data_IF_271928068318
#
_entry.id   IF_271928068318
#
_cell.length_a   1.000
_cell.length_b   1.000
_cell.length_c   1.000
_cell.angle_alpha   90.00
_cell.angle_beta   90.00
_cell.angle_gamma   90.00
#
_symmetry.space_group_name_H-M   'P 1'
#
loop_
_entity.id
_entity.type
_entity.pdbx_description
1 polymer ?
#
# COMPACT_ATOMS: atom_id res chain seq x y z
N UNK A 1 -1.22 15.49 -4.73
CA UNK A 1 -1.92 16.08 -4.17
C UNK A 1 -1.70 17.13 -2.87
N UNK A 2 -1.78 17.86 -2.75
CA UNK A 2 -0.92 18.28 -1.65
C UNK A 2 -1.81 18.48 -0.30
N UNK A 3 -1.31 19.09 0.70
CA UNK A 3 -1.93 19.23 2.34
C UNK A 3 -3.74 19.50 2.23
N UNK A 4 -3.82 20.67 1.93
CA UNK A 4 -4.90 21.18 2.05
C UNK A 4 -6.03 20.61 1.22
N UNK A 5 -5.57 19.56 0.13
CA UNK A 5 -6.88 18.67 -0.59
C UNK A 5 -6.55 17.63 0.05
N UNK A 6 -5.86 16.92 0.76
CA UNK A 6 -6.30 15.92 1.69
C UNK A 6 -6.90 16.66 3.06
N UNK A 7 -6.80 17.24 3.37
CA UNK A 7 -7.49 17.88 4.84
C UNK A 7 -9.00 18.28 4.33
N UNK A 8 -9.24 18.95 3.00
CA UNK A 8 -10.93 19.07 2.12
C UNK A 8 -10.90 17.60 2.37
N UNK A 9 -10.50 16.47 1.37
CA UNK A 9 -11.23 15.08 1.39
C UNK A 9 -11.97 14.86 2.65
N UNK A 10 -10.87 14.37 3.92
CA UNK A 10 -11.53 14.00 5.25
C UNK A 10 -12.42 14.45 5.66
N UNK A 11 -12.45 16.16 5.48
CA UNK A 11 -13.31 17.19 6.30
C UNK A 11 -14.70 16.68 5.41
N UNK A 12 -14.85 16.82 3.77
CA UNK A 12 -15.92 16.14 3.01
C UNK A 12 -16.58 15.01 3.74
N UNK A 13 -15.52 13.83 3.98
CA UNK A 13 -16.09 12.59 4.45
C UNK A 13 -16.69 12.86 6.05
N UNK A 14 -15.85 13.59 6.73
CA UNK A 14 -16.54 13.90 8.37
C UNK A 14 -17.83 14.26 7.89
N UNK A 15 -18.05 15.12 7.29
CA UNK A 15 -19.29 15.78 6.83
C UNK A 15 -20.66 15.18 6.53
N UNK A 16 -20.05 14.32 5.77
CA UNK A 16 -21.00 12.84 5.26
C UNK A 16 -21.58 12.02 6.41
N UNK A 17 -20.66 11.75 7.02
CA UNK A 17 -20.85 10.64 8.39
C UNK A 17 -21.25 11.28 9.34
N UNK A 18 -21.07 12.35 9.35
CA UNK A 18 -22.22 13.46 10.58
C UNK A 18 -23.93 13.28 10.24
N UNK A 19 -23.97 13.53 8.85
CA UNK A 19 -25.32 13.10 7.98
C UNK A 19 -26.01 11.90 8.33
N UNK A 20 -25.08 10.85 8.43
CA UNK A 20 -25.47 9.54 8.92
C UNK A 20 -25.83 8.69 7.39
N UNK A 21 -25.07 9.45 6.57
CA UNK A 21 -24.77 8.50 4.90
C UNK A 21 -23.70 7.15 4.95
N UNK A 22 -22.77 7.01 5.92
CA UNK A 22 -21.97 6.19 5.93
C UNK A 22 -22.06 5.18 6.91
N UNK A 23 -22.42 4.06 6.88
CA UNK A 23 -23.10 3.02 7.79
C UNK A 23 -21.96 2.03 7.69
N UNK A 24 -20.65 2.53 8.97
CA UNK A 24 -19.49 1.64 9.10
C UNK A 24 -18.58 2.64 9.59
N UNK A 25 -17.43 1.69 10.13
CA UNK A 25 -16.30 2.58 10.81
C UNK A 25 -15.56 3.39 10.33
N UNK A 26 -15.36 4.67 10.31
CA UNK A 26 -14.19 5.00 9.54
C UNK A 26 -12.94 6.11 10.65
N UNK A 27 -11.99 5.83 10.35
CA UNK A 27 -10.52 6.88 10.96
C UNK A 27 -10.26 7.30 10.05
N UNK A 28 -10.38 8.94 10.36
CA UNK A 28 -9.49 9.98 9.61
C UNK A 28 -8.67 9.95 10.13
N UNK A 29 -6.99 10.90 9.70
CA UNK A 29 -5.69 10.78 9.65
C UNK A 29 -6.45 13.00 10.30
N UNK A 30 -5.01 13.40 10.84
CA UNK A 30 -5.27 14.62 11.26
C UNK A 30 -3.48 14.22 11.44
N UNK A 31 -2.97 16.09 11.14
CA UNK A 31 -1.38 16.15 11.84
C UNK A 31 -0.35 15.48 10.98
N UNK A 32 -0.32 14.91 10.27
CA UNK A 32 0.18 14.01 9.66
C UNK A 32 0.69 14.51 8.11
N UNK A 33 -0.27 14.83 6.94
CA UNK A 33 -0.02 15.33 5.95
C UNK A 33 1.12 15.51 5.19
N UNK A 34 2.24 16.60 5.97
CA UNK A 34 3.40 16.84 5.18
C UNK A 34 4.63 15.52 5.65
N UNK A 35 4.13 15.02 6.67
CA UNK A 35 5.21 13.45 7.10
C UNK A 35 4.73 12.67 5.79
N UNK A 36 3.20 12.20 5.42
CA UNK A 36 3.47 11.66 4.41
C UNK A 36 3.30 11.60 3.40
N UNK A 37 2.84 13.00 2.54
CA UNK A 37 3.47 13.90 1.18
C UNK A 37 5.13 13.73 1.22
N UNK A 38 5.78 13.74 2.49
CA UNK A 38 7.30 13.65 2.08
C UNK A 38 7.73 11.74 1.77
N UNK A 39 6.87 11.16 2.89
CA UNK A 39 7.55 9.79 2.30
C UNK A 39 7.26 9.27 0.93
N UNK A 40 5.99 9.66 0.53
CA UNK A 40 5.29 9.50 -0.67
C UNK A 40 6.00 9.92 -1.86
N UNK A 41 7.11 10.78 -1.64
CA UNK A 41 7.79 11.02 -3.06
C UNK A 41 8.81 10.15 -3.16
N UNK A 42 9.17 9.42 -2.23
CA UNK A 42 10.33 7.88 -2.50
C UNK A 42 9.48 6.61 -3.03
N UNK A 43 8.19 6.86 -2.94
CA UNK A 43 6.96 5.98 -3.50
C UNK A 43 6.77 5.96 -4.86
N UNK A 44 7.41 5.20 -5.80
CA UNK A 44 6.67 4.69 -7.24
C UNK A 44 5.25 4.34 -7.13
N UNK A 45 4.27 4.97 -8.46
CA UNK A 45 3.34 3.84 -8.57
C UNK A 45 3.16 2.73 -8.87
N UNK A 46 4.42 2.21 -9.38
CA UNK A 46 4.47 0.44 -9.53
C UNK A 46 4.80 0.19 -8.30
N UNK A 47 4.98 0.73 -7.09
CA UNK A 47 5.29 0.06 -5.98
C UNK A 47 3.56 -0.56 -5.38
N UNK A 48 4.18 -1.26 -4.25
CA UNK A 48 2.82 -1.71 -3.61
C UNK A 48 3.00 -1.24 -2.27
N UNK A 49 1.49 -0.72 -2.10
CA UNK A 49 1.11 -0.30 -0.41
C UNK A 49 0.53 -0.81 0.35
N UNK A 50 0.65 -1.26 1.05
CA UNK A 50 -0.21 -2.31 2.17
C UNK A 50 0.09 -1.33 3.72
N UNK A 51 -1.21 -1.11 4.23
CA UNK A 51 -1.79 -0.34 4.36
C UNK A 51 -2.82 -0.64 5.75
N UNK A 52 -3.31 0.10 6.98
CA UNK A 52 -4.14 -0.68 7.73
C UNK A 52 -5.62 0.28 7.63
N UNK A 53 -6.12 0.52 8.36
CA UNK A 53 -7.67 1.19 8.88
C UNK A 53 -7.81 2.69 8.97
N UNK A 54 -6.59 3.03 8.74
CA UNK A 54 -6.47 4.54 8.25
C UNK A 54 -5.25 4.95 7.47
N UNK A 55 -6.05 4.76 5.97
CA UNK A 55 -5.47 4.75 5.04
C UNK A 55 -6.01 5.17 3.71
N UNK A 56 -6.47 6.47 4.01
CA UNK A 56 -7.31 7.44 2.65
C UNK A 56 -6.12 8.34 2.10
N UNK A 57 -5.48 9.02 2.90
CA UNK A 57 -4.68 9.65 2.64
C UNK A 57 -3.30 8.93 1.61
N UNK A 58 -2.90 7.82 2.15
CA UNK A 58 -1.89 6.31 1.40
C UNK A 58 -2.41 6.28 0.16
N UNK A 59 -4.16 6.24 0.21
CA UNK A 59 -4.51 5.55 -0.98
C UNK A 59 -4.16 6.99 -2.06
N UNK A 60 -4.93 7.92 -1.01
CA UNK A 60 -5.04 9.22 -1.89
C UNK A 60 -3.40 9.47 -2.78
N UNK A 61 -2.48 9.74 -2.12
CA UNK A 61 -0.98 9.99 -2.19
C UNK A 61 -0.36 8.76 -3.23
N UNK A 62 -1.05 7.56 -3.13
CA UNK A 62 -0.54 7.10 -4.33
C UNK A 62 -0.79 6.47 -5.87
N UNK A 63 -2.08 7.52 -6.01
CA UNK A 63 -2.35 7.81 -7.10
C UNK A 63 -3.88 7.34 -7.00
N UNK A 64 -4.38 6.63 -6.16
CA UNK A 64 -6.31 6.25 -6.27
C UNK A 64 -7.08 7.51 -6.27
N UNK A 65 -7.87 7.43 -7.62
CA UNK A 65 -8.64 9.07 -7.79
C UNK A 65 -9.68 8.51 -6.70
N UNK A 66 -9.50 10.47 -5.89
CA UNK A 66 -10.74 10.51 -4.86
C UNK A 66 -12.29 10.16 -5.08
N UNK A 67 -12.48 9.99 -6.26
CA UNK A 67 -14.21 9.77 -6.52
C UNK A 67 -14.00 7.97 -6.26
N UNK A 68 -13.25 7.04 -6.52
CA UNK A 68 -13.02 5.53 -5.93
C UNK A 68 -13.12 5.44 -4.91
N UNK A 69 -11.83 6.29 -4.20
CA UNK A 69 -11.72 5.86 -2.64
C UNK A 69 -13.20 6.44 -1.47
N UNK A 70 -13.61 7.83 -1.93
CA UNK A 70 -14.72 8.15 -1.51
C UNK A 70 -16.28 7.38 -2.05
N UNK A 71 -16.43 5.90 -2.77
CA UNK A 71 -17.26 5.47 -3.22
C UNK A 71 -17.25 4.34 -2.09
N UNK A 72 -15.96 3.49 -2.25
CA UNK A 72 -15.63 2.87 -1.57
C UNK A 72 -16.08 3.02 -0.19
N UNK A 73 -15.59 4.50 0.47
CA UNK A 73 -15.87 4.76 1.88
C UNK A 73 -17.50 4.69 2.25
N UNK A 74 -18.37 5.55 1.15
CA UNK A 74 -19.80 5.54 1.10
C UNK A 74 -20.15 3.79 1.45
N UNK A 75 -19.67 3.18 0.89
CA UNK A 75 -20.43 1.74 0.77
C UNK A 75 -19.73 0.95 2.26
N UNK A 76 -18.81 1.38 3.25
CA UNK A 76 -19.04 1.19 4.94
C UNK A 76 -17.87 0.56 4.63
N UNK A 77 -16.43 0.55 3.45
CA UNK A 77 -15.41 -0.18 3.39
C UNK A 77 -14.23 0.84 3.77
N UNK A 78 -14.36 1.85 4.71
CA UNK A 78 -13.09 2.20 4.89
C UNK A 78 -12.47 1.75 5.54
N UNK A 79 -12.36 1.10 6.57
CA UNK A 79 -11.11 0.55 6.92
C UNK A 79 -10.64 -0.22 5.87
N UNK A 80 -10.99 -0.84 4.94
CA UNK A 80 -10.41 -2.06 4.19
C UNK A 80 -10.29 -1.97 2.22
N UNK A 81 -10.32 -0.63 2.17
CA UNK A 81 -9.31 -0.63 0.96
C UNK A 81 -8.75 -1.33 0.14
N UNK A 82 -8.94 -1.42 -0.91
CA UNK A 82 -8.46 -2.47 -1.56
C UNK A 82 -8.56 -1.67 -3.32
N UNK A 83 -7.60 -1.89 -3.79
CA UNK A 83 -7.49 -1.47 -5.34
C UNK A 83 -6.20 -1.97 -5.92
N UNK A 84 -6.68 -3.42 -6.50
CA UNK A 84 -5.48 -4.22 -6.84
C UNK A 84 -4.82 -3.67 -8.10
N UNK A 85 -5.53 -2.55 -8.70
CA UNK A 85 -5.72 -2.05 -10.42
C UNK A 85 -4.43 -0.95 -9.87
N UNK A 86 -4.83 -0.58 -8.49
CA UNK A 86 -3.84 0.37 -8.12
C UNK A 86 -2.55 0.00 -6.98
N UNK A 87 -2.41 -1.53 -7.08
CA UNK A 87 -1.40 -1.65 -5.84
C UNK A 87 -1.55 -1.37 -4.03
N UNK A 88 -2.76 -1.44 -3.84
CA UNK A 88 -2.76 -0.54 -2.65
C UNK A 88 -4.02 -1.75 -1.85
N UNK A 89 -3.80 -2.27 -0.75
CA UNK A 89 -4.31 -2.98 -0.16
C UNK A 89 -4.26 -2.56 1.57
N UNK A 90 -5.12 -2.42 1.80
CA UNK A 90 -5.72 -2.47 3.59
C UNK A 90 -5.78 -4.04 4.39
N UNK A 91 -5.61 -3.90 6.04
CA UNK A 91 -6.23 -4.74 6.93
C UNK A 91 -7.11 -4.17 7.97
N UNK A 92 -7.91 -4.56 8.39
CA UNK A 92 -8.24 -3.93 9.61
C UNK A 92 -8.03 -4.59 11.10
N UNK A 93 -7.17 -6.01 10.27
CA UNK A 93 -6.54 -6.50 11.57
C UNK A 93 -5.28 -6.19 12.24
N UNK A 94 -5.02 -5.55 13.12
CA UNK A 94 -3.77 -5.23 13.96
C UNK A 94 -3.08 -6.31 13.14
N UNK A 95 -1.62 -6.00 13.12
CA UNK A 95 -0.69 -7.04 12.40
C UNK A 95 -0.66 -7.50 11.06
N UNK A 96 -2.38 -7.76 10.64
CA UNK A 96 -2.24 -8.88 9.86
C UNK A 96 -2.26 -8.70 8.36
N UNK A 97 -2.07 -7.01 7.95
CA UNK A 97 -1.09 -6.60 7.01
C UNK A 97 0.30 -7.50 6.81
N UNK A 98 1.15 -7.36 7.42
CA UNK A 98 2.77 -7.80 7.41
C UNK A 98 2.75 -8.74 7.03
N UNK A 99 2.27 -9.92 7.12
CA UNK A 99 2.29 -11.81 6.10
C UNK A 99 1.92 -10.93 4.90
N UNK A 100 0.86 -10.57 5.02
CA UNK A 100 -0.06 -10.48 3.93
C UNK A 100 1.30 -9.62 2.66
N UNK A 101 1.80 -8.35 2.98
CA UNK A 101 2.93 -7.25 2.28
C UNK A 101 4.29 -8.87 2.10
N UNK A 102 4.99 -9.06 2.95
CA UNK A 102 5.47 -10.35 2.66
C UNK A 102 5.34 -11.78 2.00
N UNK A 103 4.25 -12.22 1.87
CA UNK A 103 3.80 -13.12 0.20
C UNK A 103 3.73 -12.86 -0.44
N UNK A 104 3.22 -11.05 -1.09
CA UNK A 104 3.24 -10.78 -2.43
C UNK A 104 4.52 -10.48 -2.66
N UNK A 105 5.72 -10.13 -1.62
CA UNK A 105 6.80 -9.84 -1.93
C UNK A 105 7.77 -11.12 -2.57
N UNK A 106 7.52 -12.22 -2.07
CA UNK A 106 7.72 -13.60 -2.06
C UNK A 106 7.24 -13.69 -3.89
N UNK A 107 6.13 -13.45 -4.01
CA UNK A 107 5.36 -13.62 -5.36
C UNK A 107 6.34 -12.62 -6.48
N UNK A 108 6.14 -11.45 -6.47
CA UNK A 108 6.96 -10.67 -6.90
C UNK A 108 8.26 -10.93 -7.14
N UNK A 109 8.99 -12.09 -6.37
CA UNK A 109 10.43 -11.72 -6.49
C UNK A 109 10.44 -13.64 -7.56
N UNK A 110 9.15 -14.50 -7.03
CA UNK A 110 9.58 -15.50 -8.01
C UNK A 110 8.97 -15.25 -9.58
N UNK A 111 8.56 -14.16 -9.87
CA UNK A 111 7.82 -14.16 -10.77
C UNK A 111 8.67 -13.24 -11.84
N UNK A 112 9.48 -12.56 -11.09
CA UNK A 112 10.80 -11.65 -11.47
C UNK A 112 12.28 -12.32 -12.52
N UNK A 113 12.31 -13.66 -11.09
CA UNK A 113 13.17 -14.71 -11.41
C UNK A 113 12.79 -15.20 -12.86
N UNK A 114 11.48 -16.23 -12.49
CA UNK A 114 10.98 -17.47 -14.00
C UNK A 114 10.80 -16.45 -15.55
N UNK A 115 10.97 -14.73 -15.03
CA UNK A 115 10.63 -13.50 -16.02
C UNK A 115 12.57 -14.00 -16.96
N UNK A 116 13.17 -13.97 -15.77
CA UNK A 116 15.33 -13.22 -16.13
C UNK A 116 15.08 -14.95 -16.84
N UNK A 117 14.37 -16.23 -16.18
CA UNK A 117 15.28 -17.03 -16.94
C UNK A 117 14.23 -17.08 -18.65
N UNK A 118 13.60 -16.76 -18.60
CA UNK A 118 12.71 -17.27 -19.76
C UNK A 118 13.46 -16.10 -20.84
N UNK A 119 13.67 -15.11 -20.58
CA UNK A 119 14.60 -14.22 -21.22
C UNK A 119 15.88 -14.36 -21.11
N UNK A 120 16.47 -14.83 -20.83
CA UNK A 120 18.08 -15.78 -20.81
C UNK A 120 17.94 -16.92 -21.84
N UNK A 121 16.52 -17.88 -22.38
CA UNK A 121 16.12 -18.80 -23.43
C UNK A 121 15.57 -17.92 -24.49
N UNK A 122 15.58 -16.96 -24.63
CA UNK A 122 15.05 -16.27 -25.71
C UNK A 122 16.24 -15.44 -26.05
N UNK A 123 16.96 -15.20 -25.56
CA UNK A 123 18.26 -13.97 -25.66
C UNK A 123 19.32 -14.59 -26.85
N UNK A 124 19.07 -14.62 -28.27
CA UNK A 124 20.44 -14.91 -28.53
C UNK A 124 21.47 -14.31 -29.17
N UNK A 125 21.34 -13.23 -28.28
CA UNK A 125 21.97 -12.08 -28.79
C UNK A 125 23.75 -11.81 -27.52
N UNK A 126 23.39 -12.66 -26.54
CA UNK A 126 24.36 -12.77 -25.34
C UNK A 126 24.07 -11.40 -24.25
N UNK A 127 23.45 -10.87 -24.81
CA UNK A 127 23.07 -9.38 -23.89
C UNK A 127 22.68 -9.52 -22.80
N UNK A 128 23.36 -9.78 -21.80
CA UNK A 128 22.94 -9.31 -20.38
C UNK A 128 22.40 -8.50 -19.86
N UNK A 129 21.23 -8.81 -19.63
CA UNK A 129 20.01 -7.98 -18.89
C UNK A 129 20.63 -7.17 -17.90
N UNK A 130 20.47 -5.72 -17.46
CA UNK A 130 21.54 -4.92 -16.70
C UNK A 130 20.51 -5.25 -15.44
N UNK A 131 21.52 -5.35 -14.25
CA UNK A 131 20.21 -4.97 -13.01
C UNK A 131 19.39 -3.88 -12.80
N UNK A 132 19.47 -2.89 -13.52
CA UNK A 132 18.96 -1.08 -13.95
C UNK A 132 17.30 -1.73 -14.88
N UNK A 133 17.62 -2.87 -16.00
CA UNK A 133 16.18 -2.90 -16.50
C UNK A 133 15.30 -4.48 -15.47
N UNK A 134 15.64 -4.45 -14.23
CA UNK A 134 14.73 -5.39 -13.31
C UNK A 134 13.93 -4.37 -12.90
N UNK A 135 12.68 -4.54 -12.99
CA UNK A 135 11.46 -4.17 -12.20
C UNK A 135 11.58 -4.28 -10.59
N UNK A 136 12.28 -3.04 -10.30
CA UNK A 136 12.36 -3.00 -8.74
C UNK A 136 10.84 -2.44 -8.48
N UNK A 137 10.25 -2.86 -8.17
CA UNK A 137 9.08 -2.67 -7.53
C UNK A 137 9.60 -3.44 -6.11
N UNK A 138 8.77 -2.13 -4.81
CA UNK A 138 9.02 -1.88 -3.95
C UNK A 138 7.59 -2.34 -3.14
N UNK A 139 7.83 -3.12 -1.85
CA UNK A 139 6.66 -2.94 -0.90
C UNK A 139 6.69 -2.55 -0.05
N UNK A 140 6.04 -1.09 0.02
CA UNK A 140 5.89 -0.77 1.49
C UNK A 140 4.86 -0.72 2.58
N UNK A 141 4.93 -1.11 3.92
CA UNK A 141 3.97 -1.61 4.40
C UNK A 141 3.88 -0.23 5.54
N UNK A 142 2.56 -0.02 5.57
CA UNK A 142 2.33 1.18 6.61
C UNK A 142 1.56 0.15 8.39
N UNK A 143 2.08 0.50 9.20
CA UNK A 143 1.71 -0.36 10.42
C UNK A 143 1.47 1.06 11.57
N UNK A 144 0.54 0.70 12.45
CA UNK A 144 0.61 1.32 13.62
C UNK A 144 1.88 0.81 14.60
N UNK A 145 2.28 1.97 15.74
CA UNK A 145 3.43 1.54 16.35
C UNK A 145 2.56 0.44 17.12
N UNK A 146 1.96 -0.04 18.02
CA UNK A 146 1.28 -1.10 18.64
C UNK A 146 1.92 -2.55 17.28
N UNK A 147 1.52 -2.04 16.46
CA UNK A 147 1.80 -3.65 15.51
C UNK A 147 3.20 -4.29 15.70
N UNK A 148 4.45 -3.62 16.10
CA UNK A 148 5.23 -3.44 16.15
C UNK A 148 5.65 -4.43 17.08
N UNK A 149 5.11 -4.47 18.10
CA UNK A 149 5.27 -5.27 19.73
C UNK A 149 4.32 -6.95 19.28
N UNK A 150 4.10 -6.83 18.42
CA UNK A 150 3.51 -8.02 18.26
C UNK A 150 4.07 -9.51 17.63
N UNK A 151 3.98 -10.40 18.22
CA UNK A 151 4.41 -11.38 17.39
C UNK A 151 4.69 -11.95 16.07
N UNK A 152 3.84 -11.83 15.59
CA UNK A 152 3.20 -11.58 13.79
C UNK A 152 4.50 -10.45 13.02
N UNK A 153 5.14 -9.41 13.84
CA UNK A 153 5.56 -8.53 13.02
C UNK A 153 7.18 -8.95 12.95
N UNK A 154 7.59 -9.49 14.35
CA UNK A 154 9.05 -10.38 13.83
C UNK A 154 9.23 -11.63 13.72
N UNK A 155 8.18 -12.41 13.69
CA UNK A 155 8.43 -13.80 12.61
C UNK A 155 8.76 -13.65 11.24
N UNK A 156 7.35 -12.53 10.45
CA UNK A 156 7.28 -11.50 9.42
C UNK A 156 8.36 -10.89 8.84
N UNK A 157 9.52 -10.13 9.73
CA UNK A 157 10.61 -9.73 9.61
C UNK A 157 11.67 -10.43 9.02
N UNK A 158 11.71 -11.56 10.85
CA UNK A 158 13.21 -12.69 10.59
C UNK A 158 12.76 -12.94 9.24
N UNK A 159 11.54 -13.45 9.06
CA UNK A 159 11.31 -14.18 7.24
C UNK A 159 11.50 -13.69 5.96
N UNK A 160 11.44 -12.36 6.09
CA UNK A 160 11.89 -11.79 5.15
C UNK A 160 13.37 -11.02 5.14
N UNK A 161 13.57 -11.09 5.90
CA UNK A 161 15.15 -10.82 6.29
C UNK A 161 16.01 -12.48 5.66
N UNK A 162 15.40 -13.52 6.60
CA UNK A 162 16.23 -14.89 5.94
C UNK A 162 15.97 -15.45 4.56
N UNK A 163 15.21 -14.59 3.64
CA UNK A 163 14.86 -15.05 2.35
C UNK A 163 14.68 -13.84 0.75
N UNK A 164 15.42 -12.71 1.55
CA UNK A 164 15.50 -11.87 0.77
C UNK A 164 16.93 -12.01 -0.20
#
# INVERSE_FOLDING_TARGET
MNRDELIEFENEIASIFEQGKIHGPIHLSAGNEDKLISIFKDIKLTDWIFSTWRSHYHALLHGVPKELVKEEILKGNSITLCFPEYRFYTSAIVGGIIPIAVGVAMGIKKENAKLLELCKTFSTSGENISDEDRIKEHIWVFIGDMALETGIFFESFKYATFHN
#
